data_IF_161781616681
#
_entry.id   IF_161781616681
#
_cell.length_a   1.000
_cell.length_b   1.000
_cell.length_c   1.000
_cell.angle_alpha   90.00
_cell.angle_beta   90.00
_cell.angle_gamma   90.00
#
_symmetry.space_group_name_H-M   'P 1'
#
loop_
_entity.id
_entity.type
_entity.pdbx_description
1 polymer ?
#
# COMPACT_ATOMS: atom_id res chain seq x y z
N UNK A 1 -21.56 -10.41 1.42
CA UNK A 1 -20.70 -9.49 1.88
C UNK A 1 -19.33 -9.22 0.66
N UNK A 2 -19.13 -7.69 -0.10
CA UNK A 2 -17.89 -8.37 -0.84
C UNK A 2 -16.75 -6.75 -0.39
N UNK A 3 -15.62 -7.59 -0.65
CA UNK A 3 -14.98 -6.64 0.27
C UNK A 3 -14.43 -5.14 -0.25
N UNK A 4 -14.13 -4.48 0.48
CA UNK A 4 -13.56 -3.44 -0.08
C UNK A 4 -12.22 -3.54 -0.16
N UNK A 5 -11.45 -2.58 -1.59
CA UNK A 5 -10.68 -2.69 -2.37
C UNK A 5 -9.58 -1.52 -2.43
N UNK A 6 -8.44 -1.46 -2.47
CA UNK A 6 -7.51 -0.40 -2.66
C UNK A 6 -6.54 -1.10 -3.22
N UNK A 7 -6.02 0.03 -4.71
CA UNK A 7 -5.03 -0.14 -5.21
C UNK A 7 -3.85 1.26 -5.06
N UNK A 8 -2.60 1.46 -4.78
CA UNK A 8 -2.00 2.48 -5.04
C UNK A 8 -0.50 2.41 -5.87
N UNK A 9 -0.58 3.66 -5.99
CA UNK A 9 0.60 3.61 -6.25
C UNK A 9 2.21 4.37 -5.83
N UNK A 10 3.04 3.74 -5.97
CA UNK A 10 3.95 4.09 -5.19
C UNK A 10 5.33 4.23 -5.55
N UNK A 11 5.52 5.29 -5.52
CA UNK A 11 7.64 5.92 -6.27
C UNK A 11 8.03 6.10 -4.80
N UNK A 12 9.75 4.63 -5.35
CA UNK A 12 10.66 5.42 -4.50
C UNK A 12 11.56 6.51 -5.12
N UNK A 13 11.89 7.49 -4.62
CA UNK A 13 12.47 9.04 -4.70
C UNK A 13 13.74 8.70 -3.99
N UNK A 14 14.93 9.20 -4.81
CA UNK A 14 15.88 9.31 -4.81
C UNK A 14 15.77 11.12 -3.88
N UNK A 15 15.80 11.53 -2.19
CA UNK A 15 15.46 12.92 -2.08
C UNK A 15 16.49 13.79 -2.27
N UNK A 16 17.75 13.58 -2.53
CA UNK A 16 18.93 14.69 -3.30
C UNK A 16 18.31 14.79 -4.86
N UNK A 17 18.37 13.57 -5.64
CA UNK A 17 18.38 14.58 -7.15
C UNK A 17 16.58 14.68 -7.52
N UNK A 18 15.55 14.16 -6.93
CA UNK A 18 14.64 13.86 -7.43
C UNK A 18 13.68 12.65 -8.02
N UNK A 19 14.94 11.60 -8.25
CA UNK A 19 14.53 10.46 -9.29
C UNK A 19 14.01 9.59 -8.78
N UNK A 20 13.43 9.20 -9.40
CA UNK A 20 12.48 8.02 -9.21
C UNK A 20 12.99 6.41 -9.08
N UNK A 21 13.50 6.26 -7.80
CA UNK A 21 14.47 5.07 -7.82
C UNK A 21 14.00 3.45 -8.08
N UNK A 22 12.58 3.58 -7.94
CA UNK A 22 11.45 2.26 -8.03
C UNK A 22 10.36 2.78 -8.11
N UNK A 23 9.24 1.90 -8.75
CA UNK A 23 8.08 2.36 -8.77
C UNK A 23 7.27 0.99 -8.55
N UNK A 24 5.93 0.61 -7.88
CA UNK A 24 5.18 -0.36 -7.62
C UNK A 24 3.73 0.09 -7.72
N UNK A 25 3.04 -0.79 -7.99
CA UNK A 25 1.76 -1.13 -7.61
C UNK A 25 1.07 -2.25 -5.99
N UNK A 26 0.58 -1.36 -5.35
CA UNK A 26 0.14 -2.23 -4.25
C UNK A 26 -0.97 -2.63 -3.85
N UNK A 27 -1.37 -3.68 -3.39
CA UNK A 27 -3.14 -4.15 -3.44
C UNK A 27 -3.40 -4.58 -1.97
N UNK A 28 -4.70 -4.10 -1.53
CA UNK A 28 -5.14 -4.01 -0.44
C UNK A 28 -6.21 -4.69 -0.52
N UNK A 29 -7.03 -5.08 0.10
CA UNK A 29 -8.75 -5.62 0.28
C UNK A 29 -8.96 -6.14 1.60
N UNK A 30 -10.40 -5.32 2.37
CA UNK A 30 -10.80 -5.96 3.47
C UNK A 30 -10.70 -7.39 4.02
N UNK A 31 -10.37 -7.92 5.00
CA UNK A 31 -10.68 -8.94 5.82
C UNK A 31 -11.87 -8.99 6.01
N UNK A 32 -12.39 -10.26 6.84
CA UNK A 32 -13.28 -10.29 8.00
C UNK A 32 -13.03 -10.10 9.13
N UNK A 33 -11.97 -9.78 9.67
CA UNK A 33 -11.18 -9.50 10.57
C UNK A 33 -10.36 -8.12 10.98
N UNK A 34 -10.61 -7.58 10.04
CA UNK A 34 -9.91 -5.96 9.65
C UNK A 34 -10.85 -4.96 11.20
N UNK A 35 -10.18 -5.24 12.02
CA UNK A 35 -10.77 -4.30 13.34
C UNK A 35 -10.70 -2.83 12.65
N UNK A 36 -11.70 -1.89 12.14
CA UNK A 36 -11.21 -0.92 11.74
C UNK A 36 -11.33 -0.55 10.14
N UNK A 37 -11.30 -1.85 9.82
CA UNK A 37 -11.62 -1.43 8.10
C UNK A 37 -12.68 -1.36 7.05
N UNK A 38 -13.72 -0.18 7.92
CA UNK A 38 -14.83 -0.07 6.96
C UNK A 38 -14.47 0.76 5.81
N UNK A 39 -13.30 1.63 5.97
CA UNK A 39 -12.94 2.52 5.16
C UNK A 39 -11.51 2.21 4.40
N UNK A 40 -11.90 2.13 2.77
CA UNK A 40 -10.69 2.25 2.39
C UNK A 40 -8.96 2.63 2.47
N UNK A 41 -9.06 3.36 2.81
CA UNK A 41 -8.15 4.30 3.56
C UNK A 41 -7.37 2.87 4.68
N UNK A 42 -7.93 2.25 5.54
CA UNK A 42 -7.71 1.53 6.45
C UNK A 42 -6.57 0.48 6.20
N UNK A 43 -7.31 -0.10 4.73
CA UNK A 43 -6.91 -0.83 4.22
C UNK A 43 -5.18 -0.47 3.72
N UNK A 44 -4.78 0.59 3.52
CA UNK A 44 -3.29 0.93 3.11
C UNK A 44 -1.77 0.56 4.40
N UNK A 45 -2.00 0.32 5.76
CA UNK A 45 -1.11 0.03 6.55
C UNK A 45 -0.20 -1.14 5.78
N UNK A 46 -0.87 -2.42 5.67
CA UNK A 46 -0.80 -3.86 5.26
C UNK A 46 0.34 -3.64 4.33
N UNK A 47 -0.75 -3.12 2.79
CA UNK A 47 0.27 -3.64 1.80
C UNK A 47 1.46 -2.26 1.81
N UNK A 48 1.73 -1.19 2.29
CA UNK A 48 2.61 -0.59 2.12
C UNK A 48 3.68 -0.94 3.01
N UNK A 49 3.79 -1.66 4.53
CA UNK A 49 4.22 -2.67 5.00
C UNK A 49 5.17 -3.40 4.05
N UNK A 50 4.61 -4.19 3.78
CA UNK A 50 5.02 -5.33 2.69
C UNK A 50 5.95 -4.89 1.53
N UNK A 51 5.23 -3.42 0.49
CA UNK A 51 6.37 -3.43 -0.16
C UNK A 51 7.37 -2.62 0.41
N UNK A 52 7.52 -1.87 1.66
CA UNK A 52 8.89 -1.45 2.28
C UNK A 52 9.45 -2.38 2.71
N UNK A 53 9.31 -3.46 2.92
CA UNK A 53 9.65 -4.74 3.24
C UNK A 53 10.46 -5.32 2.35
N UNK A 54 9.61 -4.83 0.85
CA UNK A 54 10.22 -6.03 -0.29
C UNK A 54 11.67 -4.89 -1.08
N UNK A 55 11.88 -4.15 -0.60
CA UNK A 55 13.08 -3.15 -0.75
C UNK A 55 14.13 -2.96 0.32
N UNK A 56 14.16 -3.82 1.15
CA UNK A 56 15.74 -4.01 1.74
C UNK A 56 15.72 -5.84 2.22
#
# INVERSE_FOLDING_TARGET
>A
MIPDKVEVKVDVVNVRTGDVTSSGVIKGSSGLATWGGDHPQDLLPEPVAEFVSSLF
#
